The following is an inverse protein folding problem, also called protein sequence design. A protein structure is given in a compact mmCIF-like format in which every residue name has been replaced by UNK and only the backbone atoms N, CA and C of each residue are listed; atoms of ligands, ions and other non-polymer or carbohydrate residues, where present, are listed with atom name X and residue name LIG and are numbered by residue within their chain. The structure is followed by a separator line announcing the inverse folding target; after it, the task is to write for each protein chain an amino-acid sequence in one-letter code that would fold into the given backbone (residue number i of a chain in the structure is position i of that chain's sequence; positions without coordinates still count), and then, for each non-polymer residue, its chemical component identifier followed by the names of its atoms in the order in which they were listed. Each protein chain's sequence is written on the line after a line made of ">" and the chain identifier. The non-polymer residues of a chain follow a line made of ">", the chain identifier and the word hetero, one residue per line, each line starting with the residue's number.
data_IF_647936593378
#
_entry.id   IF_647936593378
#
_cell.length_a   1.000
_cell.length_b   1.000
_cell.length_c   1.000
_cell.angle_alpha   90.00
_cell.angle_beta   90.00
_cell.angle_gamma   90.00
#
_symmetry.space_group_name_H-M   'P 1'
#
loop_
_entity.id
_entity.type
_entity.pdbx_description
1 polymer ?
#
# COMPACT_ATOMS: atom_id res chain seq x y z
N UNK A 1 -27.18 -0.68 13.65
CA UNK A 1 -25.46 -0.31 13.26
C UNK A 1 -25.03 0.04 12.38
N UNK A 2 -24.15 0.38 11.77
CA UNK A 2 -23.78 0.33 10.82
C UNK A 2 -22.07 -0.26 10.64
N UNK A 3 -22.60 -1.62 9.85
CA UNK A 3 -20.94 -2.16 9.49
C UNK A 3 -20.20 -1.50 8.83
N UNK A 4 -18.78 -0.92 9.28
CA UNK A 4 -17.95 0.16 8.65
C UNK A 4 -17.56 -0.82 7.35
N UNK A 5 -17.56 -0.46 6.57
CA UNK A 5 -17.11 -1.17 4.95
C UNK A 5 -15.91 -1.11 5.06
N UNK A 6 -14.97 -2.32 4.71
CA UNK A 6 -13.73 -1.62 4.22
C UNK A 6 -13.59 -1.24 2.87
N UNK A 7 -12.45 -0.29 2.64
CA UNK A 7 -12.61 -0.35 1.09
C UNK A 7 -11.38 -1.23 0.58
N UNK A 8 -11.83 -1.88 -0.64
CA UNK A 8 -11.07 -2.80 -1.23
C UNK A 8 -9.74 -1.63 -1.97
N UNK A 9 -8.49 -2.47 -2.22
CA UNK A 9 -7.51 -2.00 -2.74
C UNK A 9 -6.94 -2.67 -3.30
N UNK A 10 -6.32 -2.52 -4.33
CA UNK A 10 -5.49 -2.98 -5.42
C UNK A 10 -3.73 -3.08 -5.14
N UNK A 11 -3.51 -4.80 -4.88
CA UNK A 11 -2.03 -5.15 -4.49
C UNK A 11 -0.98 -4.12 -5.79
N UNK A 12 -0.32 -3.33 -5.50
CA UNK A 12 0.48 -2.24 -6.85
C UNK A 12 1.36 -3.62 -7.11
N UNK A 13 1.82 -4.52 -7.04
CA UNK A 13 2.89 -5.68 -6.99
C UNK A 13 2.13 -6.81 -7.62
N UNK A 14 1.06 -7.63 -7.49
CA UNK A 14 0.27 -8.53 -8.00
C UNK A 14 -1.08 -8.41 -9.18
N UNK A 15 -1.24 -7.14 -8.55
CA UNK A 15 -2.87 -6.59 -8.84
C UNK A 15 -4.03 -7.32 -8.34
N UNK A 16 -3.73 -7.97 -7.30
CA UNK A 16 -4.84 -8.96 -6.90
C UNK A 16 -5.87 -7.37 -5.98
N UNK A 17 -6.92 -7.36 -5.23
CA UNK A 17 -7.88 -6.88 -5.42
C UNK A 17 -7.97 -7.42 -3.09
N UNK A 18 -7.57 -6.82 -2.51
CA UNK A 18 -8.17 -7.48 -1.06
C UNK A 18 -8.41 -6.13 0.06
N UNK A 19 -8.79 -6.56 1.00
CA UNK A 19 -9.45 -5.19 2.16
C UNK A 19 -8.43 -4.71 2.18
N UNK A 20 -8.64 -3.20 2.39
CA UNK A 20 -7.28 -2.28 2.88
C UNK A 20 -6.35 -2.73 4.18
N UNK A 21 -7.19 -3.05 5.29
CA UNK A 21 -6.66 -3.64 6.15
C UNK A 21 -5.72 -4.94 5.93
N UNK A 22 -5.83 -5.78 4.91
CA UNK A 22 -5.06 -6.90 4.56
C UNK A 22 -3.74 -6.66 3.45
N UNK A 23 -4.08 -5.61 3.81
CA UNK A 23 -2.89 -4.63 2.76
C UNK A 23 -1.71 -3.55 3.49
N UNK A 24 -0.81 -4.07 3.09
CA UNK A 24 0.24 -3.25 3.53
C UNK A 24 -0.04 -1.41 2.83
N UNK A 25 0.17 -0.03 3.72
CA UNK A 25 0.29 0.92 2.49
C UNK A 25 2.10 1.55 2.50
N UNK A 26 2.34 1.54 1.57
CA UNK A 26 4.28 2.07 1.28
C UNK A 26 4.16 3.46 1.02
N UNK A 27 4.65 4.29 1.64
CA UNK A 27 4.25 5.84 1.47
C UNK A 27 5.92 6.45 0.58
N UNK A 28 5.75 7.13 -0.49
CA UNK A 28 7.28 7.49 -0.50
C UNK A 28 7.05 9.20 -0.21
N UNK A 29 8.33 9.43 0.41
CA UNK A 29 8.15 10.46 1.68
C UNK A 29 8.75 12.03 0.26
N UNK A 30 8.74 12.89 0.72
CA UNK A 30 9.19 14.31 -0.29
C UNK A 30 10.82 14.18 -0.43
N UNK A 31 11.08 13.28 0.25
CA UNK A 31 12.65 13.21 0.26
C UNK A 31 12.86 12.40 -0.54
N UNK A 32 11.86 11.74 -0.99
CA UNK A 32 12.25 10.27 -1.78
C UNK A 32 12.47 9.08 -0.94
N UNK A 33 12.21 8.81 0.04
CA UNK A 33 12.62 7.82 1.15
C UNK A 33 11.10 6.77 0.58
N UNK A 34 11.50 5.96 0.89
CA UNK A 34 10.07 4.29 0.51
C UNK A 34 9.87 4.06 2.25
N UNK A 35 8.97 4.05 2.44
CA UNK A 35 8.81 3.87 4.32
C UNK A 35 7.42 2.95 4.11
N UNK A 36 7.25 2.33 5.33
CA UNK A 36 5.89 1.45 5.37
C UNK A 36 4.97 2.59 6.50
N UNK A 37 3.50 2.38 6.16
CA UNK A 37 3.27 3.44 6.78
C UNK A 37 2.09 2.60 7.51
N UNK A 38 2.13 1.98 8.68
CA UNK A 38 1.42 1.19 9.18
C UNK A 38 0.22 1.95 10.43
N UNK A 39 -0.05 3.35 9.81
CA UNK A 39 -1.10 3.96 10.86
C UNK A 39 -2.22 4.65 9.40
N UNK A 40 -1.74 4.64 8.47
CA UNK A 40 -2.32 5.45 7.12
C UNK A 40 -2.33 6.66 7.02
N UNK A 41 -1.42 7.59 7.99
CA UNK A 41 -1.52 9.00 8.23
C UNK A 41 -0.06 9.67 7.45
N UNK A 42 0.88 9.00 7.05
CA UNK A 42 1.87 9.62 6.58
C UNK A 42 1.60 10.66 5.42
N UNK A 43 1.99 11.55 5.25
CA UNK A 43 2.38 12.27 4.10
C UNK A 43 3.28 11.85 3.11
N UNK A 44 2.75 11.41 1.87
CA UNK A 44 3.49 12.17 0.44
C UNK A 44 2.62 10.69 -0.76
N UNK A 45 2.95 10.29 -1.55
CA UNK A 45 2.63 9.03 -2.24
C UNK A 45 2.56 8.14 -1.44
N UNK A 46 1.62 6.93 -1.71
CA UNK A 46 1.20 5.69 -1.25
C UNK A 46 0.50 5.16 -2.09
N UNK A 47 1.24 3.89 -1.96
CA UNK A 47 0.18 2.51 -2.62
C UNK A 47 -0.14 1.08 -1.24
N UNK A 48 -1.01 0.52 -1.86
CA UNK A 48 -0.96 -0.52 -1.12
C UNK A 48 -0.29 -2.03 -1.57
N UNK A 49 0.26 -2.92 -0.92
CA UNK A 49 1.12 -3.39 -1.59
C UNK A 49 0.51 -5.08 -0.39
N UNK A 50 0.78 -6.34 -1.13
CA UNK A 50 0.30 -7.75 0.04
C UNK A 50 1.12 -7.65 0.74
N UNK A 51 1.01 -8.36 1.91
CA UNK A 51 2.38 -8.83 3.19
C UNK A 51 3.41 -9.87 2.28
N UNK A 52 3.76 -9.36 0.97
CA UNK A 52 4.31 -10.26 0.72
C UNK A 52 5.59 -9.30 0.14
N UNK A 53 7.24 -9.54 0.64
CA UNK A 53 8.48 -8.72 -0.28
C UNK A 53 8.28 -8.56 -1.91
N UNK A 54 8.08 -9.75 -1.84
CA UNK A 54 8.19 -9.66 -3.63
C UNK A 54 7.12 -8.52 -3.89
N UNK A 55 5.76 -8.77 -3.64
CA UNK A 55 4.75 -7.67 -4.24
C UNK A 55 5.67 -6.24 -4.23
N UNK A 56 6.19 -5.49 -3.03
CA UNK A 56 6.52 -4.57 -2.87
C UNK A 56 7.73 -4.33 -3.71
N UNK A 57 8.86 -5.03 -3.84
CA UNK A 57 9.47 -5.39 -4.97
C UNK A 57 9.00 -4.97 -6.24
N UNK A 58 8.12 -5.58 -6.84
CA UNK A 58 7.01 -5.53 -8.09
C UNK A 58 6.69 -4.06 -8.39
N UNK A 59 6.32 -3.51 -7.01
CA UNK A 59 5.96 -2.08 -6.80
C UNK A 59 6.61 -1.35 -7.08
N UNK A 60 8.21 -1.19 -6.49
CA UNK A 60 8.99 -0.11 -6.47
C UNK A 60 9.68 -0.41 -8.13
N UNK A 61 9.86 -1.23 -8.71
CA UNK A 61 10.36 -1.70 -9.94
C UNK A 61 9.04 -1.09 -11.01
N UNK A 62 7.99 -1.02 -10.54
CA UNK A 62 6.63 -0.62 -11.14
C UNK A 62 6.39 1.32 -10.97
N UNK A 63 7.36 1.74 -10.11
CA UNK A 63 7.23 3.26 -9.55
C UNK A 63 5.93 3.27 -9.12
N UNK A 64 5.00 2.31 -8.56
CA UNK A 64 3.91 2.66 -8.07
C UNK A 64 3.98 3.80 -7.11
N UNK A 65 4.43 4.25 -6.28
CA UNK A 65 4.88 5.11 -5.49
C UNK A 65 5.91 6.17 -5.89
#
# INVERSE_FOLDING_TARGET
>A
MKAKKVPVRMCAGCGRRFDKRDLVRVVRTPQGDVQLDLTGKMAGRGAYVCHDPACLQKARKKRAF
#
